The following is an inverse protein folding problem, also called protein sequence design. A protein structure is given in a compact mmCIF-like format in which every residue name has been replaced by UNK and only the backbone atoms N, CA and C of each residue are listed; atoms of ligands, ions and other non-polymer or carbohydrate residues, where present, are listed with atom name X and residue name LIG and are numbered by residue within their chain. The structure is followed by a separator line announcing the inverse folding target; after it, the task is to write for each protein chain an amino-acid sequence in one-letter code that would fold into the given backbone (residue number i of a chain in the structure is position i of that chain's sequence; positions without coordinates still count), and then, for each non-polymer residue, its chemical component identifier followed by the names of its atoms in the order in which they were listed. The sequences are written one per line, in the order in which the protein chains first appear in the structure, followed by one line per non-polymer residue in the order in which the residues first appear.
data_IF_698951660047
#
_entry.id   IF_698951660047
#
_cell.length_a   1.000
_cell.length_b   1.000
_cell.length_c   1.000
_cell.angle_alpha   90.00
_cell.angle_beta   90.00
_cell.angle_gamma   90.00
#
_symmetry.space_group_name_H-M   'P 1'
#
loop_
_entity.id
_entity.type
_entity.pdbx_description
1 polymer ?
#
# COMPACT_ATOMS: atom_id res chain seq x y z
N UNK A 1 0.94 24.17 -5.85
CA UNK A 1 1.23 22.41 -5.90
C UNK A 1 1.40 21.79 -6.60
N UNK A 2 2.65 21.14 -7.00
CA UNK A 2 2.53 20.15 -8.49
C UNK A 2 3.72 19.21 -7.42
N UNK A 3 2.72 18.28 -7.91
CA UNK A 3 3.37 16.71 -7.43
C UNK A 3 4.49 16.14 -8.76
N UNK A 4 5.26 15.34 -8.25
CA UNK A 4 6.33 14.67 -9.24
C UNK A 4 6.32 13.03 -8.80
N UNK A 5 6.46 12.43 -10.17
CA UNK A 5 6.46 11.03 -10.03
C UNK A 5 7.75 10.33 -10.75
N UNK A 6 8.59 9.81 -9.74
CA UNK A 6 10.07 9.56 -10.97
C UNK A 6 9.62 8.28 -10.48
N UNK A 7 9.52 7.06 -11.64
CA UNK A 7 8.96 5.94 -11.35
C UNK A 7 7.68 5.78 -11.62
N UNK A 8 7.36 5.87 -13.00
CA UNK A 8 5.35 5.58 -12.94
C UNK A 8 5.12 4.16 -13.50
N UNK A 9 5.32 3.45 -12.23
CA UNK A 9 4.71 2.31 -12.33
C UNK A 9 3.28 1.74 -11.37
N UNK A 10 2.96 0.48 -11.25
CA UNK A 10 1.35 0.21 -10.59
C UNK A 10 1.31 1.09 -9.71
N UNK A 11 2.11 0.97 -8.40
CA UNK A 11 2.26 1.85 -7.29
C UNK A 11 2.13 3.17 -7.55
N UNK A 12 2.62 4.02 -7.92
CA UNK A 12 2.92 5.61 -8.76
C UNK A 12 1.40 6.05 -9.33
N UNK A 13 0.58 5.27 -9.94
CA UNK A 13 -0.14 5.21 -10.95
C UNK A 13 -1.56 4.90 -9.80
N UNK A 14 -1.18 4.16 -9.09
CA UNK A 14 -2.63 3.93 -7.73
C UNK A 14 -2.60 5.23 -6.67
N UNK A 15 -1.50 5.89 -6.56
CA UNK A 15 -1.22 6.92 -5.67
C UNK A 15 -1.91 8.09 -6.30
N UNK A 16 -1.27 8.05 -7.79
CA UNK A 16 -1.89 9.33 -8.84
C UNK A 16 -3.43 9.27 -9.18
N UNK A 17 -3.84 8.11 -9.25
CA UNK A 17 -5.31 7.92 -9.54
C UNK A 17 -6.36 8.28 -8.20
N UNK A 18 -5.47 7.93 -7.03
CA UNK A 18 -5.99 8.59 -5.86
C UNK A 18 -5.98 10.16 -5.49
N UNK A 19 -4.81 10.42 -5.90
CA UNK A 19 -4.51 12.08 -5.47
C UNK A 19 -5.68 12.87 -6.66
N UNK A 20 -5.44 12.17 -8.01
CA UNK A 20 -7.12 12.63 -9.16
C UNK A 20 -8.52 12.86 -8.56
N UNK A 21 -8.83 12.30 -7.35
CA UNK A 21 -9.60 11.60 -7.19
C UNK A 21 -10.78 12.74 -6.01
N UNK A 22 -9.31 13.60 -5.45
CA UNK A 22 -9.84 14.89 -4.30
C UNK A 22 -10.27 15.97 -5.37
N UNK A 23 -11.17 16.33 -4.46
CA UNK A 23 -12.23 17.87 -4.86
C UNK A 23 -10.66 18.75 -5.59
N UNK A 24 -9.84 18.96 -4.96
CA UNK A 24 -9.06 19.77 -5.08
C UNK A 24 -7.52 19.25 -5.57
N UNK A 25 -7.56 18.48 -6.44
CA UNK A 25 -6.48 17.67 -6.97
C UNK A 25 -5.28 18.45 -7.72
N UNK A 26 -4.46 18.01 -6.98
CA UNK A 26 -2.98 18.66 -7.43
C UNK A 26 -2.62 18.64 -9.17
N UNK A 27 -1.88 19.35 -9.51
CA UNK A 27 -1.29 19.18 -10.81
C UNK A 27 -0.02 18.17 -10.45
N UNK A 28 -0.46 16.99 -11.60
CA UNK A 28 0.86 15.93 -11.38
C UNK A 28 1.75 16.04 -12.58
N UNK A 29 3.49 15.47 -12.32
CA UNK A 29 3.80 15.26 -13.65
C UNK A 29 4.60 14.21 -13.26
N UNK A 30 4.55 13.54 -14.00
CA UNK A 30 5.00 11.53 -14.06
C UNK A 30 5.91 11.97 -15.07
N UNK A 31 7.22 10.72 -14.93
CA UNK A 31 8.27 10.03 -15.53
C UNK A 31 7.74 9.48 -17.01
N UNK A 32 8.60 9.40 -17.88
CA UNK A 32 8.14 8.69 -19.17
C UNK A 32 8.58 7.42 -19.56
N UNK A 33 9.69 7.33 -18.25
CA UNK A 33 9.80 5.58 -18.46
C UNK A 33 8.67 4.37 -18.97
N UNK A 34 7.60 4.55 -18.15
CA UNK A 34 6.91 3.72 -18.01
C UNK A 34 5.97 3.86 -18.92
N UNK A 35 6.02 4.13 -20.31
CA UNK A 35 5.30 4.91 -21.40
C UNK A 35 3.68 4.61 -21.36
N UNK A 36 3.33 3.20 -21.86
CA UNK A 36 1.90 3.35 -21.61
C UNK A 36 1.24 3.37 -20.40
N UNK A 37 1.69 3.31 -18.95
CA UNK A 37 1.36 3.66 -17.82
C UNK A 37 0.77 5.40 -17.70
N UNK A 38 2.33 6.47 -18.04
CA UNK A 38 1.86 7.40 -18.38
C UNK A 38 1.34 8.26 -18.99
N UNK A 39 1.03 7.73 -20.46
CA UNK A 39 0.11 7.94 -21.17
C UNK A 39 -1.36 8.08 -21.08
N UNK A 40 -1.14 6.42 -20.36
CA UNK A 40 -2.82 6.26 -19.80
C UNK A 40 -3.59 7.28 -18.88
N UNK A 41 -2.69 7.64 -17.41
CA UNK A 41 -2.77 8.61 -16.74
C UNK A 41 -2.84 10.20 -17.52
N UNK A 42 -1.59 10.50 -17.91
CA UNK A 42 -1.89 11.69 -18.76
C UNK A 42 -3.85 12.12 -19.57
N UNK A 43 -4.20 10.99 -20.08
CA UNK A 43 -5.26 10.88 -21.25
C UNK A 43 -6.63 10.31 -20.29
N UNK A 44 -6.31 9.82 -19.06
CA UNK A 44 -7.21 9.63 -17.91
C UNK A 44 -7.65 11.26 -17.37
N UNK A 45 -6.67 11.72 -16.78
CA UNK A 45 -6.74 12.77 -15.54
C UNK A 45 -6.39 14.10 -16.47
N UNK A 46 -6.85 15.23 -16.55
CA UNK A 46 -6.80 16.74 -17.13
C UNK A 46 -5.66 17.65 -16.18
N UNK A 47 -5.18 16.76 -15.23
CA UNK A 47 -4.42 17.86 -14.39
C UNK A 47 -3.04 16.60 -14.19
N UNK A 48 -2.81 15.71 -14.87
CA UNK A 48 -1.94 14.93 -14.73
C UNK A 48 -0.75 14.87 -16.52
N UNK A 49 0.07 15.44 -16.18
CA UNK A 49 1.25 15.99 -17.40
C UNK A 49 2.61 14.95 -17.22
N UNK A 50 2.92 13.86 -18.62
CA UNK A 50 3.78 12.90 -19.10
C UNK A 50 5.33 14.44 -19.22
N UNK A 51 5.80 13.99 -18.36
CA UNK A 51 7.15 14.62 -18.49
C UNK A 51 7.88 14.46 -19.76
N UNK A 52 8.49 15.13 -20.56
CA UNK A 52 9.80 15.05 -21.42
C UNK A 52 11.29 14.35 -20.64
N UNK A 53 11.18 13.94 -19.26
CA UNK A 53 12.43 13.55 -18.35
C UNK A 53 12.13 13.60 -17.34
N UNK A 54 13.31 12.75 -16.22
CA UNK A 54 12.78 12.30 -14.97
C UNK A 54 13.76 14.23 -14.37
N UNK A 55 14.49 15.15 -15.13
CA UNK A 55 14.84 16.02 -14.59
C UNK A 55 14.01 17.07 -14.51
N UNK A 56 13.04 17.41 -15.50
CA UNK A 56 11.61 17.96 -15.71
C UNK A 56 10.69 17.38 -13.53
N UNK A 57 10.51 16.13 -13.96
CA UNK A 57 9.33 15.74 -12.74
C UNK A 57 10.08 16.30 -11.29
N UNK A 58 11.40 16.27 -11.71
CA UNK A 58 12.25 16.76 -10.03
C UNK A 58 12.13 18.25 -9.77
N UNK A 59 11.76 18.84 -10.55
CA UNK A 59 11.29 20.03 -10.04
C UNK A 59 9.74 20.58 -9.78
N UNK A 60 9.05 19.42 -9.40
CA UNK A 60 7.85 19.67 -8.60
C UNK A 60 7.97 19.92 -6.90
N UNK A 61 7.01 20.66 -6.26
CA UNK A 61 6.99 20.97 -5.02
C UNK A 61 7.57 19.64 -4.10
N UNK A 62 7.00 18.51 -4.53
CA UNK A 62 7.02 17.56 -4.31
C UNK A 62 7.09 16.23 -4.67
N UNK A 63 8.47 15.49 -4.76
CA UNK A 63 8.60 14.19 -5.60
C UNK A 63 8.75 13.03 -4.83
N UNK A 64 7.96 12.09 -5.84
CA UNK A 64 7.79 10.71 -4.99
C UNK A 64 8.88 10.09 -5.71
N UNK A 65 9.50 8.76 -5.06
CA UNK A 65 10.35 7.98 -6.05
C UNK A 65 9.55 6.49 -5.51
N UNK A 66 9.71 6.57 -7.26
CA UNK A 66 8.87 4.75 -7.61
C UNK A 66 9.35 3.98 -8.48
N UNK A 67 10.30 3.95 -8.57
CA UNK A 67 11.26 3.01 -8.90
C UNK A 67 11.43 1.55 -8.25
N UNK A 68 11.78 0.66 -8.78
CA UNK A 68 12.75 -0.73 -8.38
C UNK A 68 14.21 -0.04 -7.88
N UNK A 69 14.75 -0.63 -6.68
CA UNK A 69 16.32 -0.23 -6.26
C UNK A 69 17.09 -0.35 -7.60
N UNK A 70 16.96 -1.14 -8.07
CA UNK A 70 18.15 -1.42 -9.42
C UNK A 70 18.22 -0.13 -10.31
N UNK A 71 16.94 0.63 -10.26
CA UNK A 71 16.93 1.35 -11.46
C UNK A 71 17.06 3.24 -10.60
N UNK A 72 17.14 2.94 -9.45
CA UNK A 72 17.42 4.44 -8.69
C UNK A 72 18.63 5.11 -8.76
N UNK A 73 19.77 4.40 -9.37
CA UNK A 73 20.85 5.31 -9.70
C UNK A 73 20.70 5.50 -11.14
N UNK A 74 20.09 5.21 -12.28
CA UNK A 74 19.95 5.36 -13.69
C UNK A 74 18.96 6.23 -13.42
N UNK A 75 17.86 6.14 -12.71
CA UNK A 75 16.69 7.22 -13.02
C UNK A 75 16.88 8.83 -12.10
N UNK A 76 18.00 8.45 -11.15
CA UNK A 76 18.45 9.97 -10.32
C UNK A 76 19.80 10.57 -10.97
N UNK A 77 20.47 9.62 -12.25
CA UNK A 77 21.65 10.46 -12.51
C UNK A 77 21.50 12.32 -12.68
N UNK A 78 21.72 12.45 -12.53
CA UNK A 78 22.11 14.05 -12.94
C UNK A 78 21.27 15.17 -12.31
N UNK A 79 20.34 14.39 -11.13
CA UNK A 79 19.41 15.16 -10.43
C UNK A 79 19.38 15.27 -9.25
N UNK A 80 19.35 16.75 -8.53
CA UNK A 80 19.58 17.29 -7.55
C UNK A 80 18.42 17.66 -6.91
N UNK A 81 18.06 18.03 -6.09
CA UNK A 81 16.89 18.70 -5.54
C UNK A 81 17.04 19.98 -4.40
N UNK A 82 16.32 20.97 -4.33
CA UNK A 82 16.47 22.69 -3.96
C UNK A 82 16.39 22.11 -2.71
N UNK A 83 17.17 22.84 -1.38
CA UNK A 83 16.70 22.98 -0.35
C UNK A 83 15.68 23.02 0.20
N UNK A 84 15.00 22.06 1.21
CA UNK A 84 13.62 22.11 1.39
C UNK A 84 12.42 21.70 0.40
N UNK A 85 12.96 21.23 -0.75
CA UNK A 85 12.40 20.31 -1.66
C UNK A 85 11.69 19.04 -0.70
N UNK A 86 10.72 18.64 -1.02
CA UNK A 86 10.18 17.50 -0.02
C UNK A 86 9.94 16.07 -1.49
N UNK A 87 10.68 14.98 -0.94
CA UNK A 87 11.21 13.91 -1.56
C UNK A 87 10.62 12.69 -0.49
N UNK A 88 9.52 12.06 -0.96
CA UNK A 88 9.19 10.95 -0.47
C UNK A 88 9.19 9.52 -1.28
N UNK A 89 9.99 8.71 -0.94
CA UNK A 89 10.84 7.79 -1.16
C UNK A 89 10.14 5.99 -0.83
N UNK A 90 9.42 6.03 -2.24
CA UNK A 90 8.83 4.63 -2.05
C UNK A 90 9.36 3.28 -2.17
N UNK A 91 10.65 3.73 -2.58
CA UNK A 91 11.82 2.48 -3.03
C UNK A 91 11.76 1.46 -2.11
N UNK A 92 11.74 0.01 -2.44
CA UNK A 92 12.13 -0.75 -0.94
C UNK A 92 13.66 -0.81 -1.05
N UNK A 93 13.99 -1.36 0.39
CA UNK A 93 15.12 -1.72 0.81
C UNK A 93 16.03 0.06 0.51
N UNK A 94 15.33 1.07 0.54
CA UNK A 94 16.56 2.22 0.52
C UNK A 94 16.06 2.77 1.61
N UNK A 95 17.03 3.10 3.03
CA UNK A 95 16.31 3.24 4.04
C UNK A 95 16.27 5.24 3.97
N UNK A 96 15.68 5.69 4.86
CA UNK A 96 15.45 7.26 4.93
C UNK A 96 17.09 7.89 4.93
N UNK A 97 17.90 7.51 5.85
CA UNK A 97 19.66 7.39 5.86
C UNK A 97 20.31 7.60 4.49
N UNK A 98 19.67 6.83 4.00
CA UNK A 98 20.57 6.66 2.36
C UNK A 98 19.93 7.60 1.13
N UNK A 99 18.44 8.14 1.71
CA UNK A 99 18.01 9.10 1.22
C UNK A 99 18.22 10.26 1.34
N UNK A 100 18.44 10.89 2.73
CA UNK A 100 18.90 11.99 2.86
C UNK A 100 20.46 12.58 2.74
N UNK A 101 21.60 11.05 3.01
CA UNK A 101 22.61 11.04 2.34
C UNK A 101 23.02 11.62 0.79
N UNK A 102 22.07 11.03 0.07
CA UNK A 102 22.29 11.77 -1.30
C UNK A 102 21.53 13.60 -1.39
N UNK A 103 20.34 13.27 -0.78
CA UNK A 103 20.41 15.28 -1.13
C UNK A 103 19.50 15.40 0.31
N UNK A 104 20.92 15.95 0.63
CA UNK A 104 21.15 16.45 2.25
C UNK A 104 20.54 17.91 2.55
N UNK A 105 20.00 18.38 2.11
CA UNK A 105 19.28 19.94 1.70
C UNK A 105 17.80 19.44 1.61
N UNK A 106 17.51 18.21 0.78
CA UNK A 106 16.23 17.72 0.67
C UNK A 106 15.55 17.25 1.67
N UNK A 107 14.09 17.88 1.76
CA UNK A 107 13.48 17.56 3.41
C UNK A 107 12.80 15.66 3.00
N UNK A 108 13.21 14.78 3.16
CA UNK A 108 13.20 13.65 2.84
C UNK A 108 12.03 13.10 3.74
N UNK A 109 11.39 12.18 2.96
CA UNK A 109 10.24 11.00 3.82
C UNK A 109 10.39 9.99 3.07
N UNK A 110 10.10 8.63 4.03
CA UNK A 110 9.81 7.37 3.17
C UNK A 110 8.16 7.65 3.17
N UNK A 111 8.02 6.79 1.81
CA UNK A 111 6.09 6.49 2.01
C UNK A 111 5.77 5.54 1.05
N UNK A 112 4.97 4.36 2.29
CA UNK A 112 4.63 2.87 1.85
C UNK A 112 2.94 3.06 1.77
N UNK A 113 2.50 3.40 0.62
CA UNK A 113 0.76 3.29 0.01
C UNK A 113 0.65 1.92 -0.37
N UNK A 114 -0.61 1.14 -0.53
CA UNK A 114 -1.35 0.37 -1.00
C UNK A 114 -1.89 0.42 -2.24
N UNK A 115 -2.30 -0.54 -2.85
CA UNK A 115 -2.60 -0.36 -3.95
C UNK A 115 -4.50 0.59 -3.93
N UNK A 116 -5.08 -0.44 -2.68
CA UNK A 116 -6.26 0.79 -2.41
C UNK A 116 -6.77 2.20 -2.43
N UNK A 117 -5.50 2.84 -2.17
CA UNK A 117 -5.26 4.64 -2.37
C UNK A 117 -5.69 4.95 -3.52
N UNK A 118 -5.80 3.99 -4.56
CA UNK A 118 -6.65 4.35 -6.18
C UNK A 118 -8.14 4.88 -5.73
N UNK A 119 -8.40 3.85 -4.70
CA UNK A 119 -10.75 4.43 -4.95
C UNK A 119 -9.88 5.16 -3.13
N UNK A 120 -9.16 5.64 -2.81
CA UNK A 120 -9.34 6.54 -1.25
C UNK A 120 -9.49 5.35 -0.26
N UNK A 121 -9.32 4.26 0.09
CA UNK A 121 -9.21 3.47 1.05
C UNK A 121 -7.91 2.42 1.11
N UNK A 122 -7.80 1.99 2.81
CA UNK A 122 -6.57 1.47 2.94
C UNK A 122 -5.11 1.46 3.40
N UNK A 123 -4.96 1.53 4.32
CA UNK A 123 -3.67 1.77 5.01
C UNK A 123 -2.39 2.42 4.12
N UNK A 124 -1.79 3.51 4.42
CA UNK A 124 -0.51 4.14 4.15
C UNK A 124 0.43 4.25 5.45
N UNK A 125 1.52 4.26 5.04
CA UNK A 125 2.36 4.67 6.43
C UNK A 125 3.45 5.82 5.60
N UNK A 126 3.77 6.50 6.90
CA UNK A 126 4.78 7.34 6.35
C UNK A 126 5.99 7.99 7.56
N UNK A 127 7.43 8.03 7.30
CA UNK A 127 8.00 8.06 8.31
C UNK A 127 9.02 9.65 7.53
N UNK A 128 9.87 10.18 7.85
CA UNK A 128 9.42 10.56 9.52
C UNK A 128 7.71 11.18 8.88
N UNK A 129 7.43 11.97 9.99
CA UNK A 129 6.17 12.69 9.55
C UNK A 129 6.53 14.39 8.85
N UNK A 130 6.13 14.40 7.50
CA UNK A 130 5.87 15.73 6.87
C UNK A 130 4.68 15.96 6.78
N UNK A 131 4.04 17.55 7.41
CA UNK A 131 2.73 18.11 7.51
C UNK A 131 2.14 18.23 5.97
N UNK A 132 2.75 18.36 4.64
CA UNK A 132 2.20 18.07 3.62
C UNK A 132 1.81 17.33 3.32
N UNK A 133 2.98 15.96 3.21
CA UNK A 133 2.51 14.36 2.98
C UNK A 133 1.45 13.91 4.21
N UNK A 134 1.49 14.42 5.28
CA UNK A 134 0.00 14.08 6.30
C UNK A 134 -1.25 14.72 5.71
N UNK A 135 -1.53 16.19 4.91
CA UNK A 135 -2.60 16.73 4.50
C UNK A 135 -2.67 15.93 3.68
N UNK A 136 -1.87 15.54 2.65
CA UNK A 136 -2.41 15.34 1.28
C UNK A 136 -2.81 14.10 0.92
N UNK A 137 -2.69 13.09 2.23
CA UNK A 137 -2.83 11.66 2.36
C UNK A 137 -4.15 11.10 3.11
N UNK A 138 -3.95 11.97 3.79
CA UNK A 138 -5.31 11.72 5.32
C UNK A 138 -6.58 11.38 4.25
N UNK A 139 -7.29 11.84 3.49
CA UNK A 139 -7.61 11.90 2.67
C UNK A 139 -8.15 11.03 2.06
N UNK A 140 -7.61 9.72 1.40
CA UNK A 140 -7.24 9.00 0.73
C UNK A 140 -7.30 7.67 1.33
N UNK A 141 -7.35 7.46 2.90
CA UNK A 141 -7.43 6.43 3.29
C UNK A 141 -6.86 6.65 4.89
N UNK A 142 -6.11 5.41 5.57
CA UNK A 142 -6.13 5.61 6.82
C UNK A 142 -4.39 5.83 6.67
N UNK A 143 -3.94 7.28 7.17
CA UNK A 143 -2.53 7.12 6.70
C UNK A 143 -1.83 7.36 8.58
N UNK A 144 -0.79 6.41 8.54
CA UNK A 144 -0.16 5.88 9.79
C UNK A 144 1.05 6.69 9.70
N UNK A 145 1.86 7.65 10.45
CA UNK A 145 2.72 8.18 11.01
C UNK A 145 4.01 6.83 12.02
N UNK A 146 4.41 6.25 11.21
CA UNK A 146 5.51 5.14 11.90
C UNK A 146 5.98 5.97 12.60
N UNK A 147 6.28 5.21 14.10
CA UNK A 147 7.49 5.84 15.35
C UNK A 147 8.98 5.73 14.86
N UNK A 148 9.24 5.24 14.26
CA UNK A 148 10.69 5.29 13.65
C UNK A 148 10.53 4.22 12.18
N UNK A 149 11.70 4.31 11.68
CA UNK A 149 11.67 3.62 10.32
C UNK A 149 11.45 2.37 10.21
N UNK A 150 12.42 1.63 11.51
CA UNK A 150 12.14 0.19 10.91
C UNK A 150 10.52 -0.42 11.23
N UNK A 151 9.49 1.05 11.73
CA UNK A 151 8.14 0.38 12.41
C UNK A 151 6.93 0.74 10.73
N UNK A 152 7.97 1.51 10.16
CA UNK A 152 6.94 1.64 8.91
C UNK A 152 6.16 0.25 8.29
N UNK A 153 6.86 -0.20 7.91
CA UNK A 153 6.67 -1.43 7.05
C UNK A 153 5.32 -2.37 8.15
N UNK A 154 4.93 -1.82 9.45
CA UNK A 154 3.79 -2.73 9.97
C UNK A 154 4.41 -4.19 10.41
N UNK A 155 5.97 -4.69 10.43
CA UNK A 155 6.01 -5.57 10.84
C UNK A 155 5.82 -6.83 9.52
N UNK A 156 5.57 -6.17 8.33
CA UNK A 156 5.50 -6.62 7.63
C UNK A 156 4.42 -7.16 6.48
N UNK A 157 2.81 -6.71 7.60
CA UNK A 157 1.62 -6.97 7.69
C UNK A 157 1.17 -6.91 6.01
N UNK A 158 1.75 -6.00 5.25
CA UNK A 158 1.12 -5.71 3.87
C UNK A 158 1.57 -6.76 2.75
N UNK A 159 2.34 -7.92 3.23
CA UNK A 159 2.71 -8.87 2.37
C UNK A 159 1.68 -10.08 2.67
N UNK A 160 0.76 -9.95 3.08
CA UNK A 160 -0.44 -11.13 3.37
C UNK A 160 -1.49 -10.91 2.17
N UNK A 161 -1.14 -9.60 1.55
CA UNK A 161 -2.25 -9.16 0.64
C UNK A 161 -2.76 -10.56 -0.66
N UNK A 162 -1.71 -11.19 -0.71
CA UNK A 162 -1.46 -12.26 -2.15
C UNK A 162 -2.64 -13.56 -0.88
N UNK A 163 -1.75 -13.84 -0.02
CA UNK A 163 -2.46 -14.49 0.96
C UNK A 163 -4.28 -14.59 1.00
N UNK A 164 -4.74 -13.54 1.66
CA UNK A 164 -5.84 -12.77 1.26
C UNK A 164 -6.72 -13.60 0.12
N UNK A 165 -6.18 -13.05 -0.99
CA UNK A 165 -6.93 -13.40 -2.38
C UNK A 165 -6.72 -14.99 -2.54
N UNK A 166 -5.84 -15.49 -1.76
CA UNK A 166 -5.63 -17.37 -2.21
C UNK A 166 -6.60 -17.93 -1.05
N UNK A 167 -6.87 -17.03 0.07
CA UNK A 167 -8.12 -17.57 1.14
C UNK A 167 -9.59 -17.57 0.17
N UNK A 168 -9.43 -16.41 -0.60
CA UNK A 168 -11.00 -15.99 -1.20
C UNK A 168 -11.08 -17.26 -1.98
N UNK A 169 -10.05 -17.50 -2.89
CA UNK A 169 -10.10 -18.17 -4.11
C UNK A 169 -10.20 -19.83 -3.60
N UNK A 170 -9.81 -20.16 -2.56
CA UNK A 170 -10.19 -21.71 -1.58
C UNK A 170 -11.42 -21.72 -1.13
N UNK A 171 -12.51 -20.62 -0.90
CA UNK A 171 -13.49 -20.59 -0.50
C UNK A 171 -14.89 -20.42 -1.30
N UNK A 172 -14.35 -19.80 -2.46
CA UNK A 172 -14.93 -20.20 -3.70
C UNK A 172 -14.76 -21.25 -4.24
N UNK A 173 -13.67 -22.13 -4.26
CA UNK A 173 -13.94 -23.60 -4.93
C UNK A 173 -14.90 -24.74 -3.69
N UNK A 174 -14.49 -24.36 -2.91
CA UNK A 174 -15.17 -24.68 -1.69
C UNK A 174 -17.06 -24.51 -2.44
N UNK A 175 -17.25 -23.67 -2.67
CA UNK A 175 -18.80 -23.21 -3.27
C UNK A 175 -19.11 -23.91 -4.36
N UNK A 176 -18.09 -23.44 -5.23
CA UNK A 176 -18.47 -24.01 -6.49
C UNK A 176 -18.58 -25.75 -7.04
N UNK A 177 -17.93 -26.45 -6.18
CA UNK A 177 -17.73 -28.12 -5.14
C UNK A 177 -19.00 -28.58 -4.94
N UNK A 178 -19.92 -27.79 -4.38
CA UNK A 178 -21.26 -27.70 -3.66
C UNK A 178 -21.89 -27.37 -4.62
N UNK A 179 -21.56 -27.06 -5.71
CA UNK A 179 -22.68 -27.02 -7.25
C UNK A 179 -23.45 -25.56 -7.26
N UNK A 180 -22.81 -24.73 -6.72
CA UNK A 180 -22.95 -22.99 -6.66
C UNK A 180 -22.51 -22.34 -8.01
N UNK A 181 -22.72 -21.97 -9.02
CA UNK A 181 -22.28 -20.96 -9.92
C UNK A 181 -20.95 -20.40 -9.27
N UNK A 182 -19.84 -20.24 -10.22
CA UNK A 182 -19.06 -19.49 -10.00
C UNK A 182 -19.02 -18.21 -9.62
N UNK A 183 -19.69 -17.58 -10.31
CA UNK A 183 -20.34 -16.06 -10.06
C UNK A 183 -20.58 -15.74 -9.05
N UNK A 184 -21.49 -16.46 -8.81
CA UNK A 184 -22.31 -16.63 -7.51
C UNK A 184 -21.47 -17.17 -6.15
N UNK A 185 -20.99 -18.16 -6.06
CA UNK A 185 -19.36 -18.08 -4.86
C UNK A 185 -19.14 -17.05 -4.66
N UNK A 186 -18.32 -16.31 -5.81
CA UNK A 186 -17.53 -15.68 -5.54
C UNK A 186 -18.05 -14.06 -5.08
N UNK A 187 -19.39 -13.86 -5.63
CA UNK A 187 -20.17 -12.55 -4.96
C UNK A 187 -20.32 -12.74 -3.65
N UNK A 188 -20.71 -14.07 -3.03
CA UNK A 188 -20.99 -14.60 -1.34
C UNK A 188 -19.71 -14.37 -1.20
N UNK A 189 -18.26 -15.02 -1.06
CA UNK A 189 -17.33 -15.02 -0.72
C UNK A 189 -16.61 -13.22 -0.29
N UNK A 190 -16.61 -12.69 -1.89
CA UNK A 190 -16.42 -10.58 -1.26
C UNK A 190 -17.25 -10.27 -0.68
N UNK A 191 -18.42 -11.03 -0.62
CA UNK A 191 -19.65 -10.08 -0.11
C UNK A 191 -19.44 -9.92 1.58
N UNK A 192 -19.15 -11.21 1.62
CA UNK A 192 -19.30 -12.05 3.11
C UNK A 192 -17.62 -11.54 4.01
N UNK A 193 -16.74 -11.57 2.96
CA UNK A 193 -15.73 -11.01 3.68
C UNK A 193 -15.41 -9.79 4.13
N UNK A 194 -16.38 -8.95 2.73
CA UNK A 194 -16.31 -7.19 2.90
C UNK A 194 -17.00 -7.02 4.10
N UNK A 195 -18.26 -7.55 4.41
CA UNK A 195 -19.04 -7.15 5.78
C UNK A 195 -18.12 -7.66 6.99
N UNK A 196 -17.68 -8.77 7.01
CA UNK A 196 -16.59 -9.20 8.24
C UNK A 196 -15.42 -8.12 8.44
N UNK A 197 -14.95 -7.40 7.45
CA UNK A 197 -13.83 -6.51 7.06
C UNK A 197 -14.36 -4.78 8.27
N UNK A 198 -15.89 -4.67 7.42
CA UNK A 198 -16.57 -3.55 7.94
C UNK A 198 -16.76 -3.58 9.29
N UNK A 199 -17.90 -4.92 10.20
CA UNK A 199 -17.28 -5.27 10.92
C UNK A 199 -16.48 -4.85 11.75
N UNK A 200 -15.48 -5.23 11.52
CA UNK A 200 -13.81 -4.87 12.68
C UNK A 200 -13.71 -4.12 12.13
N UNK A 201 -13.69 -3.30 11.48
CA UNK A 201 -13.57 -2.03 11.46
C UNK A 201 -14.17 -0.86 12.21
N UNK A 202 -15.67 -0.86 12.64
CA UNK A 202 -16.44 -0.81 13.73
C UNK A 202 -16.67 -1.08 14.83
N UNK A 203 -15.69 -1.93 14.82
CA UNK A 203 -15.85 -2.54 16.43
C UNK A 203 -14.67 -1.50 17.33
N UNK A 204 -15.30 -1.27 18.85
CA UNK A 204 -13.73 -0.58 19.30
C UNK A 204 -13.11 -1.73 19.78
N UNK A 205 -11.52 -1.16 19.46
CA UNK A 205 -10.30 -1.69 19.87
C UNK A 205 -10.22 -2.97 21.01
N UNK A 206 -10.97 -2.49 22.28
CA UNK A 206 -11.55 -3.40 23.30
C UNK A 206 -12.42 -4.07 23.01
N UNK A 207 -13.35 -4.22 22.26
CA UNK A 207 -14.16 -4.96 21.90
C UNK A 207 -13.74 -6.49 20.98
N UNK A 208 -12.64 -5.94 20.11
CA UNK A 208 -11.90 -6.82 19.06
C UNK A 208 -12.32 -8.46 19.44
N UNK A 209 -11.73 -9.26 20.77
CA UNK A 209 -11.81 -10.09 20.83
C UNK A 209 -13.16 -10.94 21.36
N UNK A 210 -14.42 -10.12 21.31
CA UNK A 210 -15.49 -10.55 21.58
C UNK A 210 -16.13 -10.54 19.92
N UNK A 211 -15.51 -10.45 18.85
CA UNK A 211 -16.02 -10.55 17.51
C UNK A 211 -16.42 -12.10 17.39
N UNK A 212 -15.14 -13.09 17.71
CA UNK A 212 -14.65 -14.54 17.32
C UNK A 212 -15.62 -15.20 18.44
N UNK A 213 -16.34 -14.80 19.59
CA UNK A 213 -17.99 -15.11 20.17
C UNK A 213 -18.82 -14.66 19.52
N UNK A 214 -19.42 -13.57 18.84
CA UNK A 214 -20.38 -12.98 18.73
C UNK A 214 -20.52 -13.63 17.26
N UNK A 215 -19.58 -14.21 16.54
CA UNK A 215 -20.07 -14.94 15.48
C UNK A 215 -20.33 -16.42 15.63
N UNK A 216 -20.08 -16.61 16.57
CA UNK A 216 -20.17 -18.65 16.35
C UNK A 216 -21.22 -18.70 17.55
N UNK A 217 -22.29 -19.74 17.28
CA UNK A 217 -22.88 -20.38 18.09
C UNK A 217 -22.43 -21.76 18.75
N UNK A 218 -22.92 -22.11 19.75
CA UNK A 218 -22.17 -23.14 20.81
C UNK A 218 -22.77 -24.64 19.79
N UNK A 219 -21.61 -25.46 19.82
CA UNK A 219 -22.20 -26.40 18.63
C UNK A 219 -22.41 -26.15 17.53
N UNK A 220 -22.79 -24.75 16.76
CA UNK A 220 -22.55 -24.37 15.53
C UNK A 220 -21.77 -24.51 14.76
N UNK A 221 -22.08 -24.60 13.58
CA UNK A 221 -20.84 -24.83 11.94
C UNK A 221 -19.83 -23.84 12.40
N UNK A 222 -20.00 -22.42 12.68
CA UNK A 222 -18.79 -21.58 12.29
C UNK A 222 -17.60 -21.91 13.57
N UNK A 223 -18.21 -22.49 14.70
CA UNK A 223 -17.25 -22.94 15.82
C UNK A 223 -17.02 -24.21 15.95
N UNK A 224 -17.40 -24.92 14.88
CA UNK A 224 -16.71 -26.34 14.44
C UNK A 224 -15.51 -26.25 13.11
N UNK A 225 -15.78 -25.14 12.53
CA UNK A 225 -15.37 -24.77 11.41
C UNK A 225 -14.00 -24.19 12.04
N UNK A 226 -13.86 -23.21 12.84
CA UNK A 226 -12.95 -22.47 13.65
C UNK A 226 -11.74 -23.77 14.31
N UNK A 227 -12.20 -24.28 14.97
CA UNK A 227 -12.16 -25.33 15.99
C UNK A 227 -10.81 -26.16 15.18
N UNK A 228 -11.50 -27.27 13.96
CA UNK A 228 -11.03 -28.06 12.66
C UNK A 228 -9.71 -26.97 12.11
N UNK A 229 -9.59 -25.58 11.60
CA UNK A 229 -8.65 -25.05 11.51
C UNK A 229 -8.11 -24.57 12.72
N UNK A 230 -7.99 -24.92 13.78
CA UNK A 230 -7.27 -24.36 14.98
C UNK A 230 -6.23 -25.50 14.97
N UNK A 231 -6.83 -26.92 15.09
CA UNK A 231 -6.47 -28.23 15.43
C UNK A 231 -5.10 -28.19 13.85
N UNK A 232 -5.75 -27.56 13.09
CA UNK A 232 -4.47 -27.72 11.77
C UNK A 232 -3.59 -26.88 12.01
N UNK A 233 -3.40 -25.71 12.82
CA UNK A 233 -2.67 -24.86 13.03
C UNK A 233 -2.18 -23.48 12.30
N UNK A 234 -3.87 -22.82 11.87
CA UNK A 234 -3.98 -22.52 10.52
C UNK A 234 -4.04 -20.68 11.35
N UNK A 235 -4.09 -20.18 12.21
CA UNK A 235 -4.26 -18.72 13.07
C UNK A 235 -3.00 -18.87 13.65
N UNK A 236 -2.22 -19.63 13.37
CA UNK A 236 -0.60 -19.66 13.93
C UNK A 236 0.62 -19.47 12.09
N UNK A 237 -0.35 -19.99 11.57
CA UNK A 237 0.52 -20.22 10.04
C UNK A 237 0.97 -18.83 9.62
N UNK A 238 0.14 -17.78 9.51
CA UNK A 238 0.02 -16.24 8.93
C UNK A 238 1.63 -15.71 9.93
N UNK A 239 1.44 -16.05 11.23
CA UNK A 239 2.76 -15.32 12.51
C UNK A 239 3.44 -16.12 12.15
N UNK A 240 3.97 -17.57 11.70
CA UNK A 240 5.23 -17.96 11.48
C UNK A 240 5.33 -17.46 10.05
N UNK A 241 4.45 -17.41 8.84
CA UNK A 241 5.30 -17.14 7.85
C UNK A 241 5.81 -15.92 7.44
N UNK A 242 4.77 -14.54 8.45
CA UNK A 242 5.77 -13.41 8.17
C UNK A 242 6.85 -13.38 8.66
N UNK A 243 7.41 -13.68 10.40
CA UNK A 243 8.34 -13.78 11.31
C UNK A 243 9.44 -14.10 10.13
N UNK A 244 9.38 -15.44 9.68
CA UNK A 244 10.26 -16.33 8.82
C UNK A 244 10.90 -14.91 7.53
N UNK A 245 9.82 -14.85 7.10
CA UNK A 245 9.68 -13.73 5.30
C UNK A 245 10.39 -12.03 6.72
N UNK A 246 10.23 -11.42 6.89
CA UNK A 246 10.48 -10.44 7.70
C UNK A 246 11.47 -10.32 7.92
N UNK A 247 12.06 -11.75 8.78
CA UNK A 247 13.67 -11.37 9.49
C UNK A 247 14.53 -11.87 8.36
N UNK A 248 14.43 -12.22 7.26
CA UNK A 248 15.27 -12.71 6.01
C UNK A 248 15.40 -11.43 4.99
N UNK A 249 13.98 -10.12 5.37
CA UNK A 249 14.12 -9.13 4.51
C UNK A 249 15.15 -7.83 5.41
N UNK A 250 14.87 -8.11 6.79
CA UNK A 250 15.82 -7.45 7.45
C UNK A 250 16.98 -7.91 7.83
N UNK A 251 17.69 -9.37 7.32
CA UNK A 251 18.88 -9.15 7.73
C UNK A 251 20.20 -9.19 5.95
N UNK A 252 19.36 -8.93 4.99
CA UNK A 252 20.11 -8.43 3.64
C UNK A 252 20.32 -7.23 3.18
N UNK A 253 19.59 -6.00 4.13
CA UNK A 253 19.43 -4.31 4.49
C UNK A 253 21.12 -3.71 5.62
N UNK A 254 21.51 -4.82 6.50
CA UNK A 254 22.58 -4.70 7.34
C UNK A 254 24.27 -5.09 6.39
#
# INVERSE_FOLDING_TARGET
MRIGFIGTGTISAAVVSGLQSLPNAPDVIVSPRSEAVSEALAARYPKVHRAGSNAEVATADIVFLGMRPMHLEEAMAGIDFKAGQIVASMVAGFSLADVQARWPEATVCRFIPLPGIAHGKGPMATYPEVPEIVRLFTPLGDLFVAPDEARIHFGGLNSFMSSYFELQRALIDVGTRAGISEPDARRFVVSMLGMLADTAQRTPANAFDQLVEEHQTRGGLNERVRAALAEQGWFDAPRAALNATTSLSYKKLG
#
